data_IF_352882029130
#
_entry.id   IF_352882029130
#
_cell.length_a   1.000
_cell.length_b   1.000
_cell.length_c   1.000
_cell.angle_alpha   90.00
_cell.angle_beta   90.00
_cell.angle_gamma   90.00
#
_symmetry.space_group_name_H-M   'P 1'
#
loop_
_entity.id
_entity.type
_entity.pdbx_description
1 polymer ?
#
# COMPACT_ATOMS: atom_id res chain seq x y z
N UNK A 1 6.81 -7.39 19.14
CA UNK A 1 7.03 -6.32 19.00
C UNK A 1 6.53 -5.68 17.56
N UNK A 2 5.50 -4.68 17.65
CA UNK A 2 5.17 -3.95 16.46
C UNK A 2 6.57 -3.34 15.71
N UNK A 3 7.72 -2.92 16.86
CA UNK A 3 8.87 -2.46 16.23
C UNK A 3 9.85 -3.90 15.47
N UNK A 4 9.78 -4.52 15.65
CA UNK A 4 10.24 -5.92 15.11
C UNK A 4 9.68 -6.13 13.46
N UNK A 5 8.83 -5.95 13.72
CA UNK A 5 8.20 -5.80 12.22
C UNK A 5 8.41 -5.12 11.27
N UNK A 6 8.42 -3.65 11.93
CA UNK A 6 9.09 -2.56 11.04
C UNK A 6 10.58 -2.83 11.23
N UNK A 7 11.49 -3.27 11.91
CA UNK A 7 12.56 -3.60 11.58
C UNK A 7 12.86 -4.39 10.16
N UNK A 8 12.40 -5.58 10.11
CA UNK A 8 12.30 -6.27 9.36
C UNK A 8 11.63 -5.93 7.81
N UNK A 9 10.72 -4.79 7.56
CA UNK A 9 10.34 -4.49 6.48
C UNK A 9 11.30 -3.34 5.94
N UNK A 10 12.27 -2.66 6.38
CA UNK A 10 13.09 -1.67 6.38
C UNK A 10 14.99 -2.44 5.81
N UNK A 11 14.91 -3.61 6.43
CA UNK A 11 15.95 -3.96 6.31
C UNK A 11 16.35 -4.42 4.82
N UNK A 12 15.42 -4.96 4.13
CA UNK A 12 15.41 -5.42 2.61
C UNK A 12 15.98 -3.84 1.61
N UNK A 13 15.54 -2.86 1.72
CA UNK A 13 16.13 -2.15 0.82
C UNK A 13 17.44 -1.13 0.97
N UNK A 14 18.26 -1.57 1.78
CA UNK A 14 19.59 -1.34 1.63
C UNK A 14 20.84 -1.83 0.96
N UNK A 15 20.13 -2.91 0.19
CA UNK A 15 22.18 -4.15 -0.29
C UNK A 15 21.59 -3.79 -2.11
N UNK A 16 21.95 -2.46 -2.32
CA UNK A 16 22.34 -2.18 -3.66
C UNK A 16 23.71 -1.17 -3.65
N UNK A 17 24.47 -1.97 -3.81
CA UNK A 17 25.80 -1.05 -3.68
C UNK A 17 26.12 -1.26 -5.52
N UNK A 18 25.89 0.52 -6.22
CA UNK A 18 26.55 0.68 -6.81
C UNK A 18 27.94 0.32 -7.47
N UNK A 19 28.70 0.06 -8.25
CA UNK A 19 29.94 -0.10 -8.88
C UNK A 19 30.36 1.38 -9.58
N UNK A 20 31.58 2.04 -8.75
CA UNK A 20 31.86 3.11 -8.91
C UNK A 20 33.37 2.42 -10.44
N UNK A 21 33.06 2.93 -11.42
CA UNK A 21 33.95 2.49 -12.52
C UNK A 21 34.84 3.66 -12.43
N UNK A 22 36.00 3.84 -12.48
CA UNK A 22 37.29 4.82 -12.11
C UNK A 22 37.54 4.87 -13.77
N UNK A 23 37.74 6.44 -14.14
CA UNK A 23 38.22 5.98 -15.72
C UNK A 23 39.99 7.53 -15.26
N UNK A 24 40.46 6.27 -15.89
CA UNK A 24 42.05 7.05 -16.25
C UNK A 24 42.43 5.48 -17.45
N UNK A 25 43.31 7.10 -18.22
CA UNK A 25 44.32 6.55 -18.96
C UNK A 25 43.72 5.77 -20.78
N UNK A 26 44.04 6.45 -21.63
CA UNK A 26 45.16 7.04 -22.55
C UNK A 26 45.62 6.84 -23.96
N UNK A 27 45.46 7.78 -24.96
CA UNK A 27 46.03 7.27 -25.96
C UNK A 27 45.20 6.86 -27.34
N UNK A 28 44.93 8.10 -28.12
CA UNK A 28 44.59 7.67 -29.92
C UNK A 28 45.65 7.00 -30.51
N UNK A 29 44.85 6.50 -31.54
CA UNK A 29 45.17 6.19 -33.21
C UNK A 29 43.75 6.14 -33.97
N UNK A 30 44.62 6.44 -35.34
CA UNK A 30 43.17 6.95 -36.48
C UNK A 30 42.86 5.69 -37.02
N UNK A 31 41.84 5.87 -38.24
CA UNK A 31 41.19 5.29 -39.39
C UNK A 31 42.39 4.22 -40.30
N UNK A 32 41.29 3.74 -40.13
CA UNK A 32 41.21 2.81 -41.83
C UNK A 32 40.04 2.66 -42.31
N UNK A 33 39.10 2.78 -43.26
CA UNK A 33 38.23 3.12 -44.07
C UNK A 33 38.14 1.46 -44.51
N UNK A 34 36.91 0.83 -44.09
CA UNK A 34 36.25 -0.40 -44.69
C UNK A 34 34.58 -0.45 -44.57
N UNK A 35 34.03 -0.09 -45.60
CA UNK A 35 32.74 0.26 -46.06
C UNK A 35 31.77 -0.78 -45.90
N UNK A 36 32.21 -1.41 -44.81
CA UNK A 36 31.11 -2.83 -44.41
C UNK A 36 30.14 -3.21 -43.68
N UNK A 37 28.85 -3.31 -44.44
CA UNK A 37 27.55 -2.83 -43.58
C UNK A 37 27.89 -4.15 -42.54
N UNK A 38 27.86 -3.84 -41.47
CA UNK A 38 27.59 -5.07 -39.89
C UNK A 38 27.08 -3.86 -38.83
N UNK A 39 26.13 -2.69 -39.44
CA UNK A 39 25.60 -2.40 -37.70
C UNK A 39 24.17 -2.27 -38.26
N UNK A 40 23.50 -3.22 -38.32
CA UNK A 40 21.80 -3.09 -38.33
C UNK A 40 21.15 -3.75 -36.87
N UNK A 41 22.40 -4.58 -36.37
CA UNK A 41 21.96 -5.73 -35.56
C UNK A 41 22.19 -5.24 -34.30
N UNK A 42 22.96 -4.99 -33.23
CA UNK A 42 23.78 -4.61 -32.36
C UNK A 42 22.52 -3.38 -31.35
N UNK A 43 22.81 -2.35 -32.33
CA UNK A 43 21.52 -1.25 -32.37
C UNK A 43 20.39 -1.86 -31.57
N UNK A 44 19.31 -2.69 -32.91
CA UNK A 44 18.27 -2.75 -32.24
C UNK A 44 18.35 -4.35 -31.31
N UNK A 45 19.04 -4.92 -30.38
CA UNK A 45 19.24 -5.73 -29.23
C UNK A 45 19.35 -4.69 -27.89
N UNK A 46 20.26 -4.11 -28.12
CA UNK A 46 20.43 -2.34 -27.20
C UNK A 46 18.97 -2.10 -26.97
N UNK A 47 18.80 -1.79 -27.97
CA UNK A 47 17.37 -1.23 -27.96
C UNK A 47 16.18 -2.11 -27.23
N UNK A 48 16.29 -3.47 -27.92
CA UNK A 48 14.92 -4.40 -27.13
C UNK A 48 15.40 -4.42 -25.77
N UNK A 49 16.68 -4.08 -25.07
CA UNK A 49 16.77 -4.80 -23.85
C UNK A 49 16.41 -3.47 -22.85
N UNK A 50 17.11 -2.36 -23.84
CA UNK A 50 16.60 -1.42 -22.60
C UNK A 50 14.95 -0.98 -22.68
N UNK A 51 14.47 -1.22 -23.59
CA UNK A 51 12.72 -1.11 -23.90
C UNK A 51 12.71 -2.47 -22.56
N UNK A 52 12.80 -3.24 -22.60
CA UNK A 52 12.17 -4.84 -21.86
C UNK A 52 12.98 -4.10 -20.36
N UNK A 53 14.09 -3.42 -20.09
CA UNK A 53 14.33 -3.56 -18.53
C UNK A 53 13.59 -1.83 -18.33
N UNK A 54 13.07 -0.97 -18.82
CA UNK A 54 11.89 -0.27 -18.90
C UNK A 54 10.93 -0.63 -18.74
N UNK A 55 10.49 -1.85 -19.01
CA UNK A 55 8.87 -2.00 -18.84
C UNK A 55 9.09 -3.01 -17.57
N UNK A 56 10.03 -3.89 -17.28
CA UNK A 56 10.25 -4.43 -15.77
C UNK A 56 10.64 -3.79 -14.89
N UNK A 57 10.97 -2.31 -15.13
CA UNK A 57 11.16 -1.16 -13.45
C UNK A 57 10.03 -1.01 -13.52
N UNK A 58 8.94 -0.66 -14.66
CA UNK A 58 7.81 0.11 -14.32
C UNK A 58 6.39 -0.79 -13.78
N UNK A 59 7.36 -2.33 -13.85
CA UNK A 59 6.16 -3.38 -13.57
C UNK A 59 6.71 -3.64 -11.81
N UNK A 60 7.97 -3.54 -11.41
CA UNK A 60 8.35 -3.37 -9.78
C UNK A 60 7.73 -2.34 -9.26
N UNK A 61 7.90 -0.99 -9.84
CA UNK A 61 7.19 0.28 -8.89
C UNK A 61 5.92 -0.06 -9.16
N UNK A 62 5.01 -0.48 -10.05
CA UNK A 62 3.62 -1.06 -9.50
C UNK A 62 3.18 -2.03 -8.63
N UNK A 63 4.57 -2.99 -8.73
CA UNK A 63 3.86 -4.20 -7.68
C UNK A 63 4.49 -3.46 -6.33
N UNK A 64 5.48 -3.05 -5.99
CA UNK A 64 5.95 -2.06 -4.98
C UNK A 64 4.61 -0.58 -4.31
N UNK A 65 3.99 -0.46 -5.29
CA UNK A 65 2.69 0.92 -4.75
C UNK A 65 1.43 0.11 -4.59
N UNK A 66 1.48 -1.25 -5.16
CA UNK A 66 0.33 -2.50 -4.27
C UNK A 66 0.83 -2.47 -3.48
N UNK A 67 1.45 -3.19 -2.98
CA UNK A 67 2.30 -3.92 -1.75
C UNK A 67 2.04 -2.35 -0.58
N UNK A 68 2.56 -1.23 -0.68
CA UNK A 68 2.19 -0.22 0.45
C UNK A 68 1.66 0.07 0.31
N UNK A 69 0.28 -0.03 -0.74
CA UNK A 69 -1.52 0.47 -0.59
C UNK A 69 -1.90 -1.21 0.10
N UNK A 70 -1.79 -2.25 0.29
CA UNK A 70 -2.37 -3.19 0.84
C UNK A 70 -1.56 -3.47 2.20
N UNK A 71 -0.75 -2.89 2.66
CA UNK A 71 -0.25 -2.53 3.79
C UNK A 71 -0.96 -1.86 4.72
N UNK A 72 -0.82 -0.45 3.86
CA UNK A 72 -1.30 0.66 4.60
C UNK A 72 -3.00 0.53 4.63
N UNK A 73 -3.96 -0.48 3.78
CA UNK A 73 -5.24 -1.22 4.46
C UNK A 73 -5.20 -1.91 5.40
N UNK A 74 -4.63 -2.82 5.23
CA UNK A 74 -4.57 -3.76 6.69
C UNK A 74 -4.23 -3.12 7.91
N UNK A 75 -3.45 -2.21 8.17
CA UNK A 75 -3.00 -1.14 8.85
C UNK A 75 -3.87 -0.46 9.25
N UNK A 76 -4.77 0.68 8.56
CA UNK A 76 -5.99 0.70 8.45
C UNK A 76 -7.19 0.04 9.39
N UNK A 77 -7.36 -1.16 8.72
CA UNK A 77 -7.90 -2.01 9.42
C UNK A 77 -8.00 -2.91 10.62
N UNK A 78 -6.81 -2.63 11.02
CA UNK A 78 -6.43 -3.55 12.55
C UNK A 78 -6.89 -1.74 13.84
N UNK A 79 -6.00 -1.10 13.04
CA UNK A 79 -6.58 0.21 14.21
C UNK A 79 -8.19 0.46 14.24
N UNK A 80 -8.92 0.36 13.18
CA UNK A 80 -10.39 1.28 13.19
C UNK A 80 -11.04 -0.35 13.92
N UNK A 81 -10.17 -1.60 13.90
CA UNK A 81 -11.23 -2.21 14.62
C UNK A 81 -11.06 -2.39 16.49
N UNK A 82 -9.82 -2.26 16.55
CA UNK A 82 -8.95 -2.10 18.14
C UNK A 82 -9.71 -0.76 18.75
N UNK A 83 -10.32 0.16 18.08
CA UNK A 83 -10.41 1.91 18.51
C UNK A 83 -12.52 1.67 18.27
N UNK A 84 -12.72 0.74 17.37
CA UNK A 84 -13.65 -0.17 17.04
C UNK A 84 -14.65 -0.33 18.79
N UNK A 85 -13.57 -1.47 19.12
CA UNK A 85 -13.82 -2.65 20.15
C UNK A 85 -13.82 -1.57 21.40
N UNK A 86 -12.82 -1.06 21.61
CA UNK A 86 -12.73 0.31 22.81
C UNK A 86 -14.02 0.94 22.97
N UNK A 87 -14.54 1.58 21.76
CA UNK A 87 -15.89 2.67 21.98
C UNK A 87 -16.89 1.84 22.14
N UNK A 88 -17.17 0.40 21.77
CA UNK A 88 -18.04 -0.57 22.31
C UNK A 88 -18.49 -0.62 23.20
N UNK A 89 -17.27 -0.99 23.95
CA UNK A 89 -17.55 -1.67 25.47
C UNK A 89 -17.08 -0.30 26.33
N UNK A 90 -17.24 1.03 25.62
CA UNK A 90 -17.15 1.92 26.21
C UNK A 90 -18.49 2.94 26.46
N UNK A 91 -19.26 2.52 25.59
CA UNK A 91 -20.80 2.40 25.22
C UNK A 91 -21.19 1.44 26.17
N UNK A 92 -21.09 0.26 25.68
CA UNK A 92 -21.57 -0.72 26.65
C UNK A 92 -21.76 -0.19 28.46
N UNK A 93 -20.73 0.27 28.99
CA UNK A 93 -20.06 0.44 30.21
C UNK A 93 -21.06 2.00 30.83
N UNK A 94 -20.46 3.05 29.75
CA UNK A 94 -21.46 3.99 30.49
C UNK A 94 -22.91 3.84 30.18
N UNK A 95 -23.53 2.93 29.91
CA UNK A 95 -25.26 2.85 29.36
C UNK A 95 -25.59 2.28 31.11
N UNK A 96 -24.95 1.74 31.50
CA UNK A 96 -25.49 1.81 32.83
C UNK A 96 -26.07 0.66 32.88
N UNK A 97 -26.09 -0.81 32.03
CA UNK A 97 -26.63 -1.96 31.64
C UNK A 97 -27.65 -1.09 30.49
N UNK A 98 -28.07 -0.76 30.33
CA UNK A 98 -29.31 -0.13 29.05
C UNK A 98 -28.95 -1.20 27.77
N UNK A 99 -27.23 -0.95 27.29
CA UNK A 99 -27.41 -1.07 25.98
C UNK A 99 -26.36 -2.36 26.31
N UNK A 100 -27.33 -3.69 25.43
CA UNK A 100 -26.47 -4.76 24.73
C UNK A 100 -25.70 -4.54 23.66
N UNK A 101 -24.78 -5.57 23.27
CA UNK A 101 -23.68 -5.40 22.47
C UNK A 101 -24.34 -4.94 20.90
N UNK A 102 -25.06 -5.89 20.95
CA UNK A 102 -26.20 -5.21 19.45
C UNK A 102 -26.57 -3.74 19.28
N UNK A 103 -27.04 -3.29 20.19
CA UNK A 103 -27.80 -1.93 20.33
C UNK A 103 -26.46 -0.92 20.30
N UNK A 104 -25.36 -1.28 21.02
CA UNK A 104 -23.93 -0.42 21.16
C UNK A 104 -23.84 -0.38 19.83
N UNK A 105 -23.38 -1.65 19.42
CA UNK A 105 -22.78 -1.79 17.52
C UNK A 105 -23.61 -0.84 16.92
N UNK A 106 -25.12 -0.94 16.91
CA UNK A 106 -25.84 -0.35 16.61
C UNK A 106 -25.62 1.14 16.11
N UNK A 107 -25.53 1.84 17.01
CA UNK A 107 -25.44 3.27 17.19
C UNK A 107 -23.62 3.69 17.24
N UNK A 108 -23.09 2.90 16.45
CA UNK A 108 -21.68 2.90 16.57
C UNK A 108 -21.52 2.85 14.84
N UNK A 109 -22.00 1.63 14.28
CA UNK A 109 -22.56 1.67 12.86
C UNK A 109 -23.66 2.99 12.00
N UNK A 110 -24.44 3.68 12.84
CA UNK A 110 -24.70 5.09 12.47
C UNK A 110 -23.91 6.08 12.45
N UNK A 111 -23.58 6.01 13.14
CA UNK A 111 -22.68 7.31 13.35
C UNK A 111 -21.13 7.25 12.66
N UNK A 112 -20.46 5.75 12.54
CA UNK A 112 -19.58 5.79 11.68
C UNK A 112 -20.18 6.26 10.12
N UNK A 113 -21.11 5.36 9.85
CA UNK A 113 -21.56 5.64 8.36
C UNK A 113 -21.94 6.53 8.15
N UNK A 114 -22.67 7.70 9.14
CA UNK A 114 -22.61 9.74 8.68
C UNK A 114 -20.92 9.84 8.30
N UNK A 115 -20.09 9.57 9.50
CA UNK A 115 -19.19 10.75 8.62
C UNK A 115 -18.16 9.59 8.09
N UNK A 116 -18.77 8.63 7.42
CA UNK A 116 -17.32 7.83 6.52
C UNK A 116 -18.08 8.40 5.14
N UNK A 117 -19.55 8.57 5.25
CA UNK A 117 -20.06 9.44 3.72
C UNK A 117 -19.88 10.65 3.80
N UNK A 118 -19.87 11.81 4.78
CA UNK A 118 -18.79 12.94 4.65
C UNK A 118 -17.78 12.93 4.26
N UNK A 119 -16.80 12.48 4.58
CA UNK A 119 -15.69 12.21 4.47
C UNK A 119 -15.08 11.59 3.19
N UNK A 120 -16.11 10.62 2.43
CA UNK A 120 -16.10 10.32 0.95
C UNK A 120 -16.96 11.42 0.35
N UNK A 121 -17.75 12.45 0.54
CA UNK A 121 -17.90 13.71 -0.01
C UNK A 121 -17.35 14.56 -0.46
N UNK A 122 -16.50 15.24 0.62
CA UNK A 122 -15.13 15.99 0.51
C UNK A 122 -14.29 15.58 -0.60
N UNK A 123 -14.01 14.41 -0.30
CA UNK A 123 -12.70 13.62 -1.52
C UNK A 123 -13.29 13.51 -2.32
N UNK A 124 -14.27 13.38 -2.92
CA UNK A 124 -14.87 13.50 -3.81
C UNK A 124 -14.76 15.05 -5.10
N UNK A 125 -15.31 15.74 -4.35
CA UNK A 125 -15.18 16.81 -4.22
C UNK A 125 -13.62 17.33 -4.95
N UNK A 126 -12.71 17.19 -3.88
CA UNK A 126 -11.55 17.14 -4.32
C UNK A 126 -10.67 17.08 -4.91
N UNK A 127 -10.87 15.44 -5.46
CA UNK A 127 -10.53 14.61 -6.53
C UNK A 127 -10.89 14.79 -7.83
N UNK A 128 -12.48 15.46 -7.58
CA UNK A 128 -13.37 15.05 -8.63
C UNK A 128 -13.84 13.53 -9.08
N UNK A 129 -13.35 13.26 -8.19
CA UNK A 129 -14.24 11.67 -8.45
C UNK A 129 -15.12 11.38 -7.94
N UNK A 130 -15.85 10.61 -8.46
CA UNK A 130 -17.44 10.37 -8.17
C UNK A 130 -17.28 8.88 -6.99
N UNK A 131 -17.42 9.37 -5.54
CA UNK A 131 -17.07 8.39 -4.53
C UNK A 131 -18.72 7.94 -4.00
N UNK A 132 -18.92 6.76 -4.49
CA UNK A 132 -20.60 6.27 -3.69
C UNK A 132 -20.84 6.14 -2.42
N UNK A 133 -21.54 6.44 -1.75
CA UNK A 133 -21.89 6.57 -0.39
C UNK A 133 -21.81 5.18 0.21
N UNK A 134 -21.41 4.78 0.96
CA UNK A 134 -20.77 3.31 1.93
C UNK A 134 -22.65 3.21 2.84
N UNK A 135 -23.02 2.26 2.40
CA UNK A 135 -23.97 1.73 3.56
C UNK A 135 -23.52 0.98 4.76
N UNK A 136 -24.86 1.28 5.89
CA UNK A 136 -24.27 0.63 7.01
C UNK A 136 -24.31 -1.19 6.69
N UNK A 137 -24.60 -2.08 5.81
CA UNK A 137 -24.86 -3.05 5.75
C UNK A 137 -23.10 -3.67 5.19
N UNK A 138 -22.44 -2.42 4.38
CA UNK A 138 -21.21 -3.00 4.11
C UNK A 138 -20.17 -2.50 4.81
N UNK A 139 -20.39 -1.59 5.94
CA UNK A 139 -19.60 -1.51 6.64
C UNK A 139 -19.86 -2.60 7.88
N UNK A 140 -20.92 -2.97 7.91
CA UNK A 140 -20.90 -4.38 8.74
C UNK A 140 -20.01 -5.25 8.62
N UNK A 141 -20.21 -5.57 7.54
CA UNK A 141 -19.37 -6.92 6.95
C UNK A 141 -17.96 -6.47 6.63
N UNK A 142 -17.29 -4.98 6.21
CA UNK A 142 -15.91 -4.91 6.79
C UNK A 142 -15.28 -4.93 8.16
N UNK A 143 -16.24 -4.00 8.73
CA UNK A 143 -15.82 -4.16 10.59
C UNK A 143 -15.76 -5.97 10.93
N UNK A 144 -16.66 -6.78 10.84
CA UNK A 144 -16.84 -8.03 11.23
C UNK A 144 -15.30 -8.89 10.48
N UNK A 145 -14.73 -8.33 9.33
CA UNK A 145 -13.89 -8.89 8.79
C UNK A 145 -12.21 -8.55 9.76
N UNK A 146 -12.54 -7.22 9.80
CA UNK A 146 -11.16 -6.42 10.73
C UNK A 146 -11.32 -6.82 11.94
N UNK A 147 -12.49 -7.08 12.84
CA UNK A 147 -12.46 -7.57 14.16
C UNK A 147 -11.83 -9.40 14.01
N UNK A 148 -11.73 -9.89 13.06
CA UNK A 148 -11.50 -10.95 13.30
C UNK A 148 -9.87 -11.07 12.83
N UNK A 149 -9.65 -10.09 11.89
CA UNK A 149 -8.15 -10.23 11.78
C UNK A 149 -7.11 -9.45 12.90
N UNK A 150 -8.08 -8.48 13.88
CA UNK A 150 -7.52 -7.62 15.11
C UNK A 150 -7.19 -8.76 15.94
N UNK A 151 -8.43 -9.53 16.14
CA UNK A 151 -8.48 -10.95 17.39
C UNK A 151 -7.45 -11.73 16.88
N UNK A 152 -7.57 -12.26 16.12
CA UNK A 152 -6.09 -13.25 15.01
C UNK A 152 -4.77 -12.89 15.57
N UNK A 153 -4.43 -11.58 15.41
CA UNK A 153 -3.26 -10.63 15.25
C UNK A 153 -2.53 -10.55 16.98
N UNK A 154 -3.59 -10.14 18.04
CA UNK A 154 -3.61 -10.02 19.28
C UNK A 154 -3.42 -11.50 20.27
N UNK A 155 -4.01 -12.91 19.36
CA UNK A 155 -3.96 -13.77 19.80
C UNK A 155 -1.83 -14.34 19.43
N UNK A 156 -1.53 -13.73 18.67
CA UNK A 156 0.11 -14.47 17.85
C UNK A 156 1.04 -13.22 18.63
N UNK A 157 0.38 -12.36 19.16
CA UNK A 157 1.88 -11.38 20.35
C UNK A 157 1.58 -11.33 21.70
#
# INVERSE_FOLDING_TARGET
SVDKLKQELFASELSSQEPSIEQNHVTEISETLCPGKVTSDKSSIDEASQHLAQLCDKAFDAEDKANRANQEEILCWYLYAKDFIIQLNGIIESSGGKFGEKKARGLLYDSITKQLNLLRKQRSQETGLQLRDVSRDSLRKKTQRAEKVYKFIEQML
#
